data_IF_158642436629
#
_entry.id   IF_158642436629
#
_cell.length_a   1.000
_cell.length_b   1.000
_cell.length_c   1.000
_cell.angle_alpha   90.00
_cell.angle_beta   90.00
_cell.angle_gamma   90.00
#
_symmetry.space_group_name_H-M   'P 1'
#
loop_
_entity.id
_entity.type
_entity.pdbx_description
1 polymer ?
#
# COMPACT_ATOMS: atom_id res chain seq x y z
N UNK A 1 -12.55 74.43 19.33
CA UNK A 1 -12.47 75.04 18.26
C UNK A 1 -12.31 73.30 17.61
N UNK A 2 -13.48 72.63 16.36
CA UNK A 2 -13.26 72.44 15.00
C UNK A 2 -12.69 71.12 15.01
N UNK A 3 -13.08 70.03 14.49
CA UNK A 3 -14.61 69.57 13.46
C UNK A 3 -13.81 68.17 13.23
N UNK A 4 -15.11 67.10 13.86
CA UNK A 4 -14.99 65.77 13.29
C UNK A 4 -15.12 65.67 11.91
N UNK A 5 -15.06 64.37 10.90
CA UNK A 5 -14.64 62.85 11.51
C UNK A 5 -13.92 62.27 10.00
N UNK A 6 -13.70 60.93 10.43
CA UNK A 6 -12.67 60.48 9.46
C UNK A 6 -12.52 58.71 9.16
N UNK A 7 -13.54 57.96 9.49
CA UNK A 7 -13.73 56.90 9.27
C UNK A 7 -13.40 55.95 8.34
N UNK A 8 -12.60 55.13 8.30
CA UNK A 8 -12.19 54.03 7.56
C UNK A 8 -11.60 52.44 7.67
N UNK A 9 -12.25 51.78 7.34
CA UNK A 9 -12.41 50.46 7.57
C UNK A 9 -11.97 49.58 6.56
N UNK A 10 -10.98 48.16 6.40
CA UNK A 10 -11.06 47.42 5.47
C UNK A 10 -9.40 47.66 4.66
N UNK A 11 -8.69 46.70 4.48
CA UNK A 11 -8.70 44.97 4.46
C UNK A 11 -7.21 44.55 4.25
N UNK A 12 -6.47 43.46 4.30
CA UNK A 12 -5.58 43.36 3.71
C UNK A 12 -6.08 42.39 2.28
N UNK A 13 -5.74 43.13 1.07
CA UNK A 13 -5.35 42.75 -0.27
C UNK A 13 -4.40 41.65 -0.33
N UNK A 14 -4.80 40.27 -0.65
CA UNK A 14 -4.84 39.40 -1.63
C UNK A 14 -3.11 39.12 -1.95
N UNK A 15 -3.23 37.86 -1.03
CA UNK A 15 -1.82 36.72 -1.12
C UNK A 15 -2.74 36.27 -3.07
N UNK A 16 -1.91 36.21 -3.72
CA UNK A 16 -2.22 35.90 -4.70
C UNK A 16 -1.65 34.64 -4.40
N UNK A 17 -2.37 33.51 -4.53
CA UNK A 17 -2.22 31.99 -4.40
C UNK A 17 -2.62 31.85 -6.12
N UNK A 18 -1.72 32.02 -6.72
CA UNK A 18 -1.49 31.51 -8.19
C UNK A 18 -2.72 29.93 -7.94
N UNK A 19 -3.75 29.81 -8.59
CA UNK A 19 -4.16 28.10 -9.06
C UNK A 19 -3.16 27.30 -9.28
N UNK A 20 -2.61 26.39 -8.10
CA UNK A 20 -1.76 25.37 -8.26
C UNK A 20 -1.93 24.40 -9.73
N UNK A 21 -1.04 23.52 -10.01
CA UNK A 21 -1.91 22.89 -11.02
C UNK A 21 -2.70 21.83 -10.64
N UNK A 22 -4.12 22.15 -11.29
CA UNK A 22 -5.07 21.38 -11.52
C UNK A 22 -4.85 19.61 -11.71
N UNK A 23 -4.19 18.55 -10.48
CA UNK A 23 -3.42 17.80 -10.90
C UNK A 23 -5.30 16.63 -12.15
N UNK A 24 -4.82 16.83 -12.97
CA UNK A 24 -5.47 16.46 -13.98
C UNK A 24 -5.74 15.10 -13.85
N UNK A 25 -7.24 14.69 -12.57
CA UNK A 25 -7.48 12.85 -12.75
C UNK A 25 -7.27 12.42 -13.97
N UNK A 26 -6.79 10.90 -14.27
CA UNK A 26 -6.94 10.51 -15.49
C UNK A 26 -8.35 10.27 -15.73
N UNK A 27 -8.48 10.17 -17.41
CA UNK A 27 -9.67 10.30 -17.68
C UNK A 27 -10.82 9.35 -17.47
N UNK A 28 -11.63 8.83 -16.67
CA UNK A 28 -12.53 7.35 -16.25
C UNK A 28 -12.85 7.02 -17.38
N UNK A 29 -12.35 7.14 -18.82
CA UNK A 29 -12.22 5.57 -19.55
C UNK A 29 -11.34 5.58 -19.62
N UNK A 30 -10.32 5.21 -19.14
CA UNK A 30 -8.91 4.38 -19.17
C UNK A 30 -9.33 3.49 -17.58
N UNK A 31 -10.07 3.57 -16.95
CA UNK A 31 -10.50 2.59 -15.29
C UNK A 31 -10.53 1.44 -16.15
N UNK A 32 -11.55 1.23 -16.87
CA UNK A 32 -11.82 -0.46 -17.01
C UNK A 32 -10.52 -1.02 -18.15
N UNK A 33 -9.83 -0.13 -18.87
CA UNK A 33 -8.61 -0.81 -19.44
C UNK A 33 -7.63 -1.02 -18.16
N UNK A 34 -7.47 -0.50 -17.43
CA UNK A 34 -6.70 -0.40 -16.41
C UNK A 34 -6.84 -1.17 -15.08
N UNK A 35 -8.03 -1.91 -14.67
CA UNK A 35 -8.73 -2.76 -14.23
C UNK A 35 -8.78 -4.10 -14.62
N UNK A 36 -9.14 -4.38 -16.08
CA UNK A 36 -8.19 -5.32 -17.14
C UNK A 36 -6.90 -5.86 -16.91
N UNK A 37 -6.20 -4.94 -17.09
CA UNK A 37 -4.48 -4.99 -16.88
C UNK A 37 -4.16 -5.44 -15.59
N UNK A 38 -4.48 -5.00 -14.38
CA UNK A 38 -4.58 -5.46 -12.91
C UNK A 38 -5.38 -7.00 -13.13
N UNK A 39 -6.37 -7.14 -13.63
CA UNK A 39 -6.96 -8.66 -13.44
C UNK A 39 -5.93 -9.54 -14.02
N UNK A 40 -5.42 -9.26 -15.30
CA UNK A 40 -4.46 -10.06 -16.10
C UNK A 40 -3.34 -10.23 -15.23
N UNK A 41 -2.60 -9.01 -15.06
CA UNK A 41 -1.49 -9.24 -13.93
C UNK A 41 -1.59 -10.29 -12.82
N UNK A 42 -2.40 -9.78 -12.11
CA UNK A 42 -2.85 -10.67 -11.19
C UNK A 42 -3.08 -12.57 -11.21
N UNK A 43 -3.92 -12.76 -12.04
CA UNK A 43 -4.05 -14.05 -12.85
C UNK A 43 -2.35 -14.34 -12.78
N UNK A 44 -1.64 -13.62 -14.01
CA UNK A 44 -0.70 -14.12 -14.42
C UNK A 44 0.47 -14.64 -13.15
N UNK A 45 0.64 -13.64 -12.23
CA UNK A 45 1.43 -13.72 -11.23
C UNK A 45 1.09 -14.55 -10.11
N UNK A 46 -0.39 -15.08 -10.22
CA UNK A 46 -1.00 -16.23 -9.27
C UNK A 46 -1.05 -15.54 -8.07
N UNK A 47 -1.40 -14.10 -7.91
CA UNK A 47 -1.79 -13.27 -6.73
C UNK A 47 -3.44 -14.00 -6.55
N UNK A 48 -3.59 -13.92 -5.64
CA UNK A 48 -4.81 -14.55 -4.99
C UNK A 48 -5.64 -13.71 -3.51
N UNK A 49 -6.43 -13.87 -3.50
CA UNK A 49 -7.00 -12.65 -2.42
C UNK A 49 -6.62 -13.92 -1.22
N UNK A 50 -6.27 -13.34 0.18
CA UNK A 50 -6.46 -14.07 1.11
C UNK A 50 -7.25 -14.85 1.90
N UNK A 51 -8.74 -14.01 1.60
CA UNK A 51 -9.72 -14.39 1.85
C UNK A 51 -10.85 -13.95 0.62
N UNK A 52 -11.94 -14.27 0.55
CA UNK A 52 -12.67 -13.50 -0.73
C UNK A 52 -13.10 -12.54 -0.70
N UNK A 53 -13.26 -12.04 0.55
CA UNK A 53 -14.12 -10.47 1.08
C UNK A 53 -12.62 -9.61 1.52
N UNK A 54 -11.34 -10.25 0.97
CA UNK A 54 -10.08 -9.41 2.24
C UNK A 54 -9.70 -8.26 1.18
N UNK A 55 -9.01 -7.36 2.25
CA UNK A 55 -8.47 -6.42 1.95
C UNK A 55 -6.94 -7.02 1.15
N UNK A 56 -6.22 -7.76 1.61
CA UNK A 56 -4.75 -7.92 1.22
C UNK A 56 -5.05 -9.82 0.37
N UNK A 57 -3.94 -9.54 -0.57
CA UNK A 57 -3.68 -10.86 -1.49
C UNK A 57 -2.16 -11.24 -1.31
N UNK A 58 -1.86 -12.63 -1.66
CA UNK A 58 -0.88 -13.12 -1.90
C UNK A 58 0.08 -13.80 -2.85
N UNK A 59 1.23 -13.28 -3.40
CA UNK A 59 1.37 -14.10 -4.47
C UNK A 59 2.50 -15.14 -3.46
N UNK A 60 2.64 -15.97 -3.96
CA UNK A 60 3.64 -17.06 -3.78
C UNK A 60 4.56 -17.35 -4.59
N UNK A 61 6.11 -16.25 -4.15
CA UNK A 61 7.45 -16.63 -5.07
C UNK A 61 8.49 -17.27 -4.48
N UNK A 62 9.23 -17.03 -5.51
CA UNK A 62 10.87 -17.59 -4.81
C UNK A 62 11.60 -16.34 -4.12
N UNK A 63 12.34 -16.09 -3.04
CA UNK A 63 13.41 -15.58 -3.01
C UNK A 63 14.54 -15.14 -3.93
N UNK A 64 14.62 -13.71 -4.62
CA UNK A 64 15.62 -13.43 -5.35
C UNK A 64 16.76 -12.94 -5.24
N UNK A 65 16.69 -12.12 -3.50
CA UNK A 65 17.82 -10.88 -3.27
C UNK A 65 18.90 -12.05 -2.54
N UNK A 66 19.44 -11.15 -1.52
CA UNK A 66 20.58 -11.58 -0.87
C UNK A 66 19.78 -12.07 0.07
N UNK A 67 20.48 -12.68 0.97
CA UNK A 67 20.00 -13.61 2.05
C UNK A 67 19.62 -12.92 3.36
N UNK A 68 18.68 -12.76 4.18
CA UNK A 68 17.61 -11.85 4.92
C UNK A 68 17.76 -12.67 6.08
N UNK A 69 18.35 -12.31 7.05
CA UNK A 69 18.01 -13.40 8.56
C UNK A 69 16.88 -12.24 9.64
N UNK A 70 16.01 -12.66 9.62
CA UNK A 70 15.13 -11.85 10.42
C UNK A 70 15.12 -12.34 11.63
N UNK A 71 14.30 -10.88 12.70
CA UNK A 71 14.47 -10.57 14.10
C UNK A 71 14.21 -11.88 14.90
N UNK A 72 13.27 -12.77 14.32
CA UNK A 72 12.76 -14.18 14.85
C UNK A 72 13.62 -14.76 14.94
N UNK A 73 14.56 -15.40 13.90
CA UNK A 73 16.42 -16.04 14.10
C UNK A 73 15.71 -16.62 12.56
N UNK A 74 14.94 -16.65 12.06
CA UNK A 74 14.29 -16.99 10.19
C UNK A 74 15.92 -16.38 9.25
N UNK A 75 16.22 -17.39 8.57
CA UNK A 75 16.91 -16.99 7.62
C UNK A 75 16.03 -17.05 6.30
N UNK A 76 16.05 -16.36 5.56
CA UNK A 76 15.51 -16.63 4.01
C UNK A 76 16.60 -16.03 3.22
N UNK A 77 17.25 -16.99 2.67
CA UNK A 77 17.94 -17.42 1.58
C UNK A 77 16.99 -17.78 0.04
N UNK A 78 18.31 -17.06 -1.03
CA UNK A 78 18.00 -17.31 -2.44
C UNK A 78 17.32 -18.71 -2.47
N UNK A 79 16.37 -18.94 -3.73
CA UNK A 79 15.63 -19.89 -3.84
C UNK A 79 14.34 -19.64 -2.82
N UNK A 80 14.27 -19.42 -1.62
CA UNK A 80 13.51 -19.89 -1.02
C UNK A 80 11.86 -19.59 -1.36
N UNK A 81 10.68 -20.46 -1.14
CA UNK A 81 9.61 -20.05 -1.06
C UNK A 81 9.35 -18.57 0.15
N UNK A 82 8.23 -17.76 -0.34
CA UNK A 82 8.31 -16.28 0.03
C UNK A 82 6.59 -16.04 -0.29
N UNK A 83 5.81 -15.17 0.29
CA UNK A 83 4.80 -14.55 0.51
C UNK A 83 4.75 -12.95 0.37
N UNK A 84 4.95 -12.71 -1.15
CA UNK A 84 4.32 -11.56 -1.12
C UNK A 84 3.21 -10.62 -0.94
N UNK A 85 2.72 -10.09 -0.09
CA UNK A 85 1.99 -9.63 -0.01
C UNK A 85 1.54 -8.51 -0.48
N UNK A 86 -0.32 -8.32 -1.31
CA UNK A 86 -0.93 -7.04 -2.10
C UNK A 86 -2.07 -6.17 -1.46
N UNK A 87 -1.99 -4.95 -1.23
CA UNK A 87 -3.54 -4.29 -1.09
C UNK A 87 -4.63 -4.78 -2.41
N UNK A 88 -5.71 -5.17 -2.32
CA UNK A 88 -6.22 -5.42 -3.08
C UNK A 88 -7.14 -4.01 -3.39
N UNK A 89 -6.61 -3.40 -3.78
CA UNK A 89 -6.59 -1.86 -4.79
C UNK A 89 -8.14 -1.19 -4.80
N UNK A 90 -9.39 -2.41 -5.11
CA UNK A 90 -11.04 -2.19 -4.89
C UNK A 90 -11.47 -2.03 -3.63
N UNK A 91 -11.07 -3.36 -2.54
CA UNK A 91 -11.24 -3.37 -1.39
C UNK A 91 -10.54 -2.41 -0.24
N UNK A 92 -9.96 -2.29 -0.79
CA UNK A 92 -8.78 -0.87 0.34
C UNK A 92 -9.70 0.27 -0.09
N UNK A 93 -9.95 0.37 -0.98
CA UNK A 93 -10.33 1.88 -1.56
C UNK A 93 -12.09 1.82 -1.23
N UNK A 94 -12.95 0.70 -0.78
CA UNK A 94 -14.54 0.36 -0.50
C UNK A 94 -14.36 0.87 1.33
N UNK A 95 -13.27 -0.06 1.43
CA UNK A 95 -13.14 0.06 3.12
C UNK A 95 -12.65 1.44 3.64
N UNK A 96 -11.73 2.07 2.84
CA UNK A 96 -11.48 3.09 3.31
C UNK A 96 -13.04 4.16 2.94
N UNK A 97 -13.70 4.35 2.10
CA UNK A 97 -14.65 4.96 2.02
C UNK A 97 -15.21 4.87 3.43
N UNK A 98 -15.48 3.97 4.19
CA UNK A 98 -16.15 3.59 5.51
C UNK A 98 -15.74 3.64 6.71
N UNK A 99 -13.92 4.40 6.82
CA UNK A 99 -13.08 4.40 7.73
C UNK A 99 -12.16 3.68 7.36
N UNK A 100 -11.29 4.25 6.87
CA UNK A 100 -9.65 3.80 7.09
C UNK A 100 -8.90 3.22 8.46
N UNK A 101 -8.79 3.72 9.33
CA UNK A 101 -8.28 3.04 10.39
C UNK A 101 -8.90 2.49 11.67
N UNK A 102 -10.29 1.82 11.48
CA UNK A 102 -10.62 1.37 12.39
C UNK A 102 -11.45 -0.42 11.30
N UNK A 103 -12.19 -0.03 10.31
CA UNK A 103 -12.72 -1.11 9.52
C UNK A 103 -11.58 -1.35 8.57
N UNK A 104 -10.35 -0.59 8.70
CA UNK A 104 -9.16 -1.39 7.46
C UNK A 104 -8.69 -2.10 8.23
N UNK A 105 -7.84 -1.69 9.63
CA UNK A 105 -7.44 -2.36 10.65
C UNK A 105 -7.90 -3.60 10.81
N UNK A 106 -8.93 -3.53 11.44
CA UNK A 106 -9.92 -5.34 11.17
C UNK A 106 -9.75 -5.80 10.25
N UNK A 107 -10.24 -5.47 8.94
CA UNK A 107 -9.96 -6.46 7.31
C UNK A 107 -8.72 -6.97 7.47
N UNK A 108 -7.75 -6.17 7.87
CA UNK A 108 -6.01 -6.36 7.38
C UNK A 108 -5.86 -7.63 8.74
N UNK A 109 -6.42 -7.41 9.89
CA UNK A 109 -6.27 -8.50 11.00
C UNK A 109 -6.82 -9.79 10.64
N UNK A 110 -8.20 -9.61 10.14
CA UNK A 110 -9.16 -10.61 9.97
C UNK A 110 -7.97 -11.82 8.42
N UNK A 111 -7.46 -10.80 7.05
CA UNK A 111 -6.54 -11.74 6.63
C UNK A 111 -5.29 -11.85 7.18
N UNK A 112 -5.23 -11.46 7.80
CA UNK A 112 -3.77 -12.12 8.43
C UNK A 112 -3.50 -12.87 9.32
N UNK A 113 -4.58 -12.99 10.34
CA UNK A 113 -5.00 -14.67 11.00
C UNK A 113 -5.38 -15.41 9.92
N UNK A 114 -6.50 -15.04 9.05
CA UNK A 114 -6.51 -16.19 7.69
C UNK A 114 -5.56 -16.61 7.09
N UNK A 115 -4.56 -15.87 6.98
CA UNK A 115 -3.30 -16.34 6.55
C UNK A 115 -2.34 -16.84 7.11
N UNK A 116 -2.40 -16.93 8.92
CA UNK A 116 -1.73 -17.56 9.50
C UNK A 116 -2.30 -18.77 9.64
N UNK A 117 -3.37 -18.95 9.85
CA UNK A 117 -4.35 -20.44 9.85
C UNK A 117 -4.28 -20.93 8.57
N UNK A 118 -4.37 -20.79 7.32
CA UNK A 118 -3.69 -21.63 5.88
C UNK A 118 -2.50 -22.04 6.55
N UNK A 119 -1.08 -21.40 6.79
CA UNK A 119 0.12 -21.75 6.64
C UNK A 119 0.11 -22.57 8.07
N UNK A 120 -0.28 -22.57 9.03
CA UNK A 120 -0.39 -24.00 9.95
C UNK A 120 -0.83 -25.30 9.29
N UNK A 121 -2.01 -24.63 8.69
CA UNK A 121 -2.38 -26.14 7.75
C UNK A 121 -1.47 -26.62 6.48
N UNK A 122 -0.22 -26.10 6.29
CA UNK A 122 0.45 -26.17 5.07
C UNK A 122 1.46 -27.36 5.38
N UNK A 123 2.04 -28.45 4.87
CA UNK A 123 3.30 -28.92 5.07
C UNK A 123 4.07 -27.67 5.08
N UNK A 124 5.06 -27.96 5.59
CA UNK A 124 6.58 -27.23 5.83
C UNK A 124 7.00 -27.32 4.40
N UNK A 125 6.69 -28.11 3.77
CA UNK A 125 7.64 -28.23 2.25
C UNK A 125 6.97 -27.57 0.99
N UNK A 126 5.92 -26.93 1.82
CA UNK A 126 4.84 -26.20 0.79
C UNK A 126 4.63 -24.54 1.27
N UNK A 127 4.66 -24.28 2.77
CA UNK A 127 4.83 -23.24 3.20
C UNK A 127 5.72 -22.16 2.44
N UNK A 128 5.68 -20.97 2.76
CA UNK A 128 6.22 -20.17 2.57
C UNK A 128 6.89 -19.62 4.25
N UNK A 129 8.69 -19.52 3.85
CA UNK A 129 9.65 -19.17 5.07
C UNK A 129 9.55 -18.02 5.92
N UNK A 130 8.60 -16.75 4.64
CA UNK A 130 8.05 -15.58 5.09
C UNK A 130 7.43 -15.22 4.06
N UNK A 131 7.24 -13.84 4.87
CA UNK A 131 5.72 -12.74 4.30
C UNK A 131 6.23 -11.50 4.65
N UNK A 132 6.41 -11.09 3.33
CA UNK A 132 6.81 -9.50 2.99
C UNK A 132 5.93 -8.38 2.37
N UNK A 133 5.67 -7.30 2.14
CA UNK A 133 5.13 -6.40 1.83
C UNK A 133 5.71 -4.88 1.85
N UNK A 134 5.33 -4.16 0.48
CA UNK A 134 5.25 -2.80 0.33
C UNK A 134 4.44 -1.82 1.22
N UNK A 135 4.64 -1.14 2.28
CA UNK A 135 3.93 -0.38 2.43
C UNK A 135 4.30 1.48 2.58
N UNK A 136 3.79 2.34 2.17
CA UNK A 136 4.01 3.83 2.92
C UNK A 136 3.89 4.13 4.24
N UNK A 137 2.84 3.42 5.05
CA UNK A 137 2.51 3.52 6.47
C UNK A 137 3.30 2.42 7.33
N UNK A 138 4.44 2.48 7.63
CA UNK A 138 5.46 2.12 8.59
C UNK A 138 4.98 2.12 9.73
N UNK A 139 4.07 2.96 10.17
CA UNK A 139 3.94 2.95 11.30
C UNK A 139 2.73 1.61 11.85
N UNK A 140 1.81 1.16 11.16
CA UNK A 140 0.91 0.40 11.10
C UNK A 140 1.62 -0.89 11.27
N UNK A 141 2.28 -1.65 10.67
CA UNK A 141 3.21 -2.99 10.57
C UNK A 141 3.46 -3.17 11.79
N UNK A 142 4.55 -1.77 11.85
CA UNK A 142 5.28 -2.18 12.98
C UNK A 142 4.26 -2.26 14.17
N UNK A 143 3.01 -1.89 14.61
CA UNK A 143 2.52 -2.18 16.22
C UNK A 143 1.46 -3.33 15.52
N UNK A 144 1.59 -4.33 14.63
CA UNK A 144 1.16 -5.74 14.36
C UNK A 144 2.64 -6.79 14.58
N UNK A 145 4.01 -6.45 14.74
CA UNK A 145 4.93 -7.18 15.01
C UNK A 145 5.54 -6.75 13.59
N UNK A 146 5.63 -6.34 13.07
CA UNK A 146 6.08 -6.59 11.31
C UNK A 146 7.42 -5.88 11.57
N UNK A 147 8.84 -7.11 11.20
CA UNK A 147 10.08 -5.98 11.26
C UNK A 147 10.04 -5.28 9.85
N UNK A 148 10.11 -3.99 10.27
CA UNK A 148 9.88 -2.72 9.02
C UNK A 148 11.02 -2.77 9.16
N UNK A 149 11.76 -2.71 7.41
CA UNK A 149 13.25 -1.52 7.12
C UNK A 149 12.93 -1.30 5.95
N UNK A 150 13.81 -0.27 5.71
CA UNK A 150 13.80 1.02 4.74
C UNK A 150 13.60 0.41 3.89
N UNK A 151 13.10 0.61 2.70
CA UNK A 151 13.26 -0.09 1.12
C UNK A 151 14.50 0.80 0.78
N UNK A 152 15.89 0.13 0.45
CA UNK A 152 16.79 0.39 -0.28
C UNK A 152 16.69 1.62 -1.44
N UNK A 153 17.08 2.79 -1.22
CA UNK A 153 17.04 3.98 -2.59
C UNK A 153 17.55 3.32 -3.80
N UNK A 154 17.24 2.43 -4.08
CA UNK A 154 18.42 1.60 -5.31
C UNK A 154 17.58 2.68 -6.90
N UNK A 155 18.48 2.42 -7.85
CA UNK A 155 17.78 2.95 -9.16
C UNK A 155 16.43 2.09 -9.53
N UNK A 156 16.57 1.14 -9.47
CA UNK A 156 15.28 0.21 -9.63
C UNK A 156 14.30 0.37 -8.93
N UNK A 157 14.29 0.65 -7.45
CA UNK A 157 13.27 1.55 -6.84
C UNK A 157 12.71 2.94 -7.18
N UNK A 158 13.41 4.08 -7.67
CA UNK A 158 13.51 5.04 -8.03
C UNK A 158 12.55 4.38 -9.67
N UNK A 159 12.96 3.80 -10.53
CA UNK A 159 12.06 3.60 -11.72
C UNK A 159 10.54 3.16 -11.23
N UNK A 160 10.94 1.86 -10.46
CA UNK A 160 9.37 1.45 -9.58
C UNK A 160 8.93 2.83 -8.66
N UNK A 161 9.19 3.74 -8.39
CA UNK A 161 8.63 5.01 -7.91
C UNK A 161 8.38 6.45 -9.26
N UNK A 162 9.54 6.02 -10.30
CA UNK A 162 8.67 7.01 -11.83
C UNK A 162 7.93 6.34 -12.63
N UNK A 163 7.28 5.15 -12.77
CA UNK A 163 6.55 4.20 -12.89
C UNK A 163 5.08 4.45 -12.36
N UNK A 164 5.20 4.48 -11.09
CA UNK A 164 3.82 5.10 -10.43
C UNK A 164 3.65 6.52 -10.52
N UNK A 165 4.12 7.24 -11.06
CA UNK A 165 3.94 9.09 -11.11
C UNK A 165 3.37 9.39 -12.52
N UNK A 166 3.22 8.49 -13.39
CA UNK A 166 2.88 8.77 -14.94
C UNK A 166 1.65 8.43 -14.99
N UNK A 167 0.51 7.81 -14.24
CA UNK A 167 -0.74 6.84 -13.91
C UNK A 167 -1.65 8.12 -13.49
#
# INVERSE_FOLDING_TARGET
MTAEPGRQRSSPASMSAGPGPRRSLPPRLLDPILALAERVDTRRRGIRPIRADGVLAIERTRWRGADVRLDDGTLVGHGDRIGEMHFRSERARSVGRRGWQSAGLREGRADLRALAAWAAAQPTALRPVAYHGLTIHAAFPRREGWQVRARERTFWARLDACTRRRG
#
